data_IF_763525184816
#
_entry.id   IF_763525184816
#
_cell.length_a   1.000
_cell.length_b   1.000
_cell.length_c   1.000
_cell.angle_alpha   90.00
_cell.angle_beta   90.00
_cell.angle_gamma   90.00
#
_symmetry.space_group_name_H-M   'P 1'
#
loop_
_entity.id
_entity.type
_entity.pdbx_description
1 polymer ?
#
# COMPACT_ATOMS: atom_id res chain seq x y z
N UNK A 1 -14.12 -11.33 4.58
CA UNK A 1 -12.86 -12.10 5.31
C UNK A 1 -11.62 -10.26 5.01
N UNK A 2 -11.74 -9.94 5.99
CA UNK A 2 -10.59 -8.81 6.42
C UNK A 2 -9.24 -9.30 5.99
N UNK A 3 -8.51 -9.15 5.52
CA UNK A 3 -7.03 -9.31 5.52
C UNK A 3 -5.94 -8.38 5.59
N UNK A 4 -5.04 -8.50 6.41
CA UNK A 4 -3.79 -7.47 6.97
C UNK A 4 -2.50 -8.19 6.81
N UNK A 5 -1.57 -7.24 6.25
CA UNK A 5 -0.67 -8.02 5.73
C UNK A 5 0.12 -6.77 6.25
N UNK A 6 1.67 -7.32 7.15
CA UNK A 6 2.72 -6.00 7.08
C UNK A 6 3.36 -6.32 6.47
N UNK A 7 3.70 -5.81 5.29
CA UNK A 7 5.43 -5.82 4.78
C UNK A 7 6.36 -5.02 5.37
N UNK A 8 7.38 -5.29 5.28
CA UNK A 8 8.78 -4.44 6.04
C UNK A 8 8.47 -3.11 5.65
N UNK A 9 8.90 -2.27 6.76
CA UNK A 9 8.88 -0.47 7.06
C UNK A 9 10.24 -0.33 6.73
N UNK A 10 11.47 -1.13 6.21
CA UNK A 10 12.48 -0.47 7.17
C UNK A 10 13.15 0.93 7.00
N UNK A 11 13.51 1.28 7.99
CA UNK A 11 14.00 3.50 7.96
C UNK A 11 12.92 4.28 8.19
N UNK A 12 12.08 3.52 7.81
CA UNK A 12 10.93 4.41 8.03
C UNK A 12 10.05 4.20 9.55
N UNK A 13 9.57 2.80 10.23
CA UNK A 13 9.36 2.49 10.82
C UNK A 13 9.41 3.48 12.25
N UNK A 14 8.93 3.79 12.83
CA UNK A 14 8.89 4.37 14.62
C UNK A 14 8.01 4.36 15.06
N UNK A 15 7.87 3.72 16.48
CA UNK A 15 6.89 3.41 16.94
C UNK A 15 6.39 4.15 18.14
N UNK A 16 4.93 4.60 18.70
CA UNK A 16 5.20 5.53 20.25
C UNK A 16 5.93 5.06 21.02
N UNK A 17 6.10 5.82 22.51
CA UNK A 17 7.22 5.75 23.21
C UNK A 17 6.00 4.97 24.04
N UNK A 18 6.63 3.90 25.06
CA UNK A 18 6.02 3.08 26.13
C UNK A 18 5.89 4.36 27.13
N UNK A 19 4.73 4.50 28.36
CA UNK A 19 4.98 4.83 29.35
C UNK A 19 4.46 3.53 30.04
N UNK A 20 4.91 3.52 31.84
CA UNK A 20 4.11 3.12 32.17
C UNK A 20 2.77 3.43 32.40
N UNK A 21 2.45 4.49 32.71
CA UNK A 21 0.84 4.70 32.68
C UNK A 21 -0.06 4.50 31.64
N UNK A 22 0.72 4.24 30.33
CA UNK A 22 -0.32 3.75 29.11
C UNK A 22 -0.14 1.77 29.10
N UNK A 23 0.19 1.60 30.59
CA UNK A 23 0.48 0.32 29.69
C UNK A 23 -1.00 -1.10 29.72
N UNK A 24 -2.13 -0.60 30.00
CA UNK A 24 -2.84 -0.83 29.90
C UNK A 24 -3.90 -0.86 28.39
N UNK A 25 -3.11 -0.23 27.83
CA UNK A 25 -3.79 0.67 26.18
C UNK A 25 -2.73 0.05 25.58
N UNK A 26 -1.20 -0.37 26.16
CA UNK A 26 -0.23 -0.60 24.97
C UNK A 26 -0.26 -2.10 24.31
N UNK A 27 0.51 -2.26 23.05
CA UNK A 27 -0.04 -2.82 22.23
C UNK A 27 1.28 -3.53 21.58
N UNK A 28 2.00 -4.50 21.24
CA UNK A 28 3.29 -4.76 20.67
C UNK A 28 2.76 -4.44 19.00
N UNK A 29 4.06 -3.88 18.63
CA UNK A 29 3.51 -3.35 16.76
C UNK A 29 2.61 -4.62 16.06
N UNK A 30 3.70 -5.73 16.29
CA UNK A 30 3.09 -7.19 15.72
C UNK A 30 1.76 -7.70 16.23
N UNK A 31 1.11 -7.02 16.72
CA UNK A 31 -0.38 -7.38 17.49
C UNK A 31 -1.39 -6.76 16.91
N UNK A 32 -0.62 -5.77 16.60
CA UNK A 32 -1.68 -4.62 15.76
C UNK A 32 -2.89 -5.62 14.93
N UNK A 33 -2.07 -5.68 13.75
CA UNK A 33 -3.10 -6.82 12.83
C UNK A 33 -4.07 -7.60 13.69
N UNK A 34 -3.50 -8.53 14.55
CA UNK A 34 -4.62 -9.18 15.09
C UNK A 34 -6.06 -8.50 15.77
N UNK A 35 -5.18 -7.46 16.92
CA UNK A 35 -6.32 -6.28 17.19
C UNK A 35 -7.52 -5.96 16.35
N UNK A 36 -6.74 -5.09 15.54
CA UNK A 36 -8.22 -4.79 14.20
C UNK A 36 -8.88 -6.04 13.70
N UNK A 37 -8.66 -6.81 13.27
CA UNK A 37 -9.09 -8.00 13.00
C UNK A 37 -10.48 -8.59 14.08
N UNK A 38 -9.78 -8.56 15.35
CA UNK A 38 -11.13 -9.45 16.49
C UNK A 38 -11.75 -7.95 16.71
N UNK A 39 -11.51 -6.64 16.72
CA UNK A 39 -12.72 -5.79 17.53
C UNK A 39 -13.32 -5.43 16.32
N UNK A 40 -12.91 -5.07 15.17
CA UNK A 40 -13.73 -4.14 14.46
C UNK A 40 -14.05 -4.52 12.98
N UNK A 41 -15.46 -4.16 12.25
CA UNK A 41 -16.32 -4.59 11.47
C UNK A 41 -15.80 -3.94 10.11
N UNK A 42 -15.07 -2.50 10.25
CA UNK A 42 -15.12 -1.66 8.68
C UNK A 42 -13.91 -0.76 8.97
N UNK A 43 -13.31 -0.30 8.10
CA UNK A 43 -12.77 0.50 8.06
C UNK A 43 -12.56 1.64 8.74
N UNK A 44 -14.01 2.03 8.82
CA UNK A 44 -14.39 3.70 9.55
C UNK A 44 -13.88 2.85 10.79
N UNK A 45 -14.78 1.74 11.79
CA UNK A 45 -14.41 1.87 13.15
C UNK A 45 -13.14 1.45 13.59
N UNK A 46 -11.80 1.19 12.66
CA UNK A 46 -10.96 1.14 12.73
C UNK A 46 -10.24 3.09 12.46
N UNK A 47 -10.24 3.23 11.85
CA UNK A 47 -10.15 4.71 11.81
C UNK A 47 -11.11 5.71 13.17
N UNK A 48 -11.98 5.34 13.78
CA UNK A 48 -12.14 5.43 15.17
C UNK A 48 -11.73 5.11 16.18
N UNK A 49 -11.34 4.23 16.37
CA UNK A 49 -10.48 3.73 17.91
C UNK A 49 -9.08 3.24 17.78
N UNK A 50 -8.36 3.46 16.85
CA UNK A 50 -6.78 3.34 16.51
C UNK A 50 -6.20 4.10 17.50
N UNK A 51 -6.31 5.10 17.43
CA UNK A 51 -5.82 6.46 18.24
C UNK A 51 -6.16 6.19 19.77
N UNK A 52 -6.89 5.21 19.90
CA UNK A 52 -7.03 4.85 21.52
C UNK A 52 -6.07 4.20 22.43
N UNK A 53 -5.25 3.20 21.20
CA UNK A 53 -4.10 2.66 21.67
C UNK A 53 -2.85 3.17 21.59
N UNK A 54 -1.87 2.60 22.22
CA UNK A 54 -0.22 2.67 22.04
C UNK A 54 0.28 1.40 21.48
N UNK A 55 0.47 1.74 20.50
CA UNK A 55 1.84 0.68 19.84
C UNK A 55 2.72 1.06 19.73
N UNK A 56 3.86 -0.19 20.71
CA UNK A 56 4.95 0.70 21.45
C UNK A 56 5.91 -0.47 20.13
N UNK A 57 6.96 0.07 20.50
CA UNK A 57 8.33 -1.04 20.13
C UNK A 57 8.32 -2.04 20.74
N UNK A 58 8.03 -3.03 20.71
CA UNK A 58 9.00 -4.44 21.30
C UNK A 58 10.03 -5.57 20.17
N UNK A 59 10.61 -5.76 21.09
CA UNK A 59 11.41 -6.91 20.71
C UNK A 59 10.93 -8.41 20.99
N UNK A 60 10.54 -8.99 20.11
CA UNK A 60 10.54 -10.50 20.42
C UNK A 60 11.48 -11.36 20.49
N UNK A 61 11.51 -12.10 21.81
CA UNK A 61 12.79 -12.76 22.14
C UNK A 61 13.64 -13.99 20.85
N UNK A 62 12.26 -14.37 20.35
CA UNK A 62 12.84 -15.28 19.41
C UNK A 62 13.07 -14.44 18.50
N UNK A 63 13.17 -13.56 17.93
CA UNK A 63 13.89 -13.16 16.67
C UNK A 63 15.30 -11.89 17.10
N UNK A 64 15.28 -11.29 18.28
CA UNK A 64 16.47 -10.67 18.41
C UNK A 64 15.60 -8.90 18.14
N UNK A 65 14.93 -8.70 17.14
CA UNK A 65 14.73 -7.44 16.97
C UNK A 65 13.10 -7.31 16.83
N UNK A 66 12.78 -5.68 17.09
CA UNK A 66 11.49 -5.03 16.68
C UNK A 66 11.19 -5.33 15.43
N UNK A 67 10.48 -5.81 14.68
CA UNK A 67 9.99 -5.27 13.15
C UNK A 67 9.50 -4.51 12.73
N UNK A 68 10.28 -3.60 11.77
CA UNK A 68 9.70 -2.89 10.95
C UNK A 68 8.64 -2.71 10.26
N UNK A 69 7.23 -2.58 10.37
CA UNK A 69 5.95 -2.63 9.88
C UNK A 69 5.20 -1.96 9.35
N UNK A 70 4.61 -1.95 8.49
CA UNK A 70 3.07 -1.00 8.37
C UNK A 70 2.37 -1.62 7.77
N UNK A 71 0.54 -1.16 7.83
CA UNK A 71 -0.35 -1.78 7.48
C UNK A 71 -1.38 -1.39 6.73
N UNK A 72 -1.86 -2.16 5.97
CA UNK A 72 -3.11 -1.93 4.68
C UNK A 72 -4.52 -2.47 5.73
N UNK A 73 -5.40 -2.17 5.50
CA UNK A 73 -6.71 -2.66 5.97
C UNK A 73 -7.47 -2.32 5.11
N UNK A 74 -8.45 -3.48 4.48
CA UNK A 74 -9.14 -2.87 3.34
C UNK A 74 -10.66 -3.62 4.33
N UNK A 75 -12.16 -3.59 3.83
CA UNK A 75 -13.10 -3.71 4.02
C UNK A 75 -14.02 -4.18 2.83
N UNK A 76 -15.08 -4.88 3.44
CA UNK A 76 -16.30 -5.61 1.93
C UNK A 76 -16.74 -4.56 1.41
N UNK A 77 -16.69 -3.01 1.69
CA UNK A 77 -17.18 -1.75 0.77
C UNK A 77 -16.19 -1.16 -0.62
N UNK A 78 -15.02 -1.71 -0.10
CA UNK A 78 -13.52 -1.65 -0.95
C UNK A 78 -13.25 -0.66 -0.44
N UNK A 79 -13.23 0.38 0.76
CA UNK A 79 -12.38 1.23 1.31
C UNK A 79 -11.05 0.65 2.09
N UNK A 80 -10.08 1.19 1.70
CA UNK A 80 -8.67 0.67 2.00
C UNK A 80 -7.72 1.86 2.67
N UNK A 81 -6.93 1.71 3.90
CA UNK A 81 -6.26 2.42 4.89
C UNK A 81 -5.02 2.11 4.93
N UNK A 82 -4.17 2.90 5.10
CA UNK A 82 -2.88 2.54 5.46
C UNK A 82 -2.16 3.59 6.67
N UNK A 83 -1.70 2.30 7.43
CA UNK A 83 -1.49 2.65 9.20
C UNK A 83 -0.06 2.93 9.22
N UNK A 84 1.05 4.06 9.33
CA UNK A 84 2.13 4.35 9.34
C UNK A 84 2.63 5.22 10.68
N UNK A 85 3.72 3.96 11.28
CA UNK A 85 4.12 4.95 12.73
C UNK A 85 5.52 5.10 12.33
N UNK A 86 5.16 6.74 11.99
CA UNK A 86 6.65 7.13 11.92
C UNK A 86 7.30 8.43 12.55
N UNK A 87 8.29 8.19 13.40
CA UNK A 87 9.12 9.11 14.12
C UNK A 87 8.08 9.34 15.93
N UNK A 88 7.81 8.13 16.00
CA UNK A 88 7.17 8.30 17.20
C UNK A 88 5.26 8.48 17.12
N UNK A 89 4.95 8.58 15.76
CA UNK A 89 3.50 9.14 16.01
C UNK A 89 2.93 8.12 14.78
N UNK A 90 1.38 8.22 15.34
CA UNK A 90 0.52 7.35 13.89
C UNK A 90 0.29 8.20 12.78
N UNK A 91 0.60 7.76 11.84
CA UNK A 91 -0.37 8.14 10.65
C UNK A 91 -1.46 6.99 9.93
N UNK A 92 -2.47 8.05 9.32
CA UNK A 92 -3.44 6.64 8.82
C UNK A 92 -4.20 7.56 7.72
N UNK A 93 -3.67 7.21 6.57
CA UNK A 93 -4.02 7.31 5.05
C UNK A 93 -5.17 6.83 4.63
N UNK A 94 -6.14 7.70 3.60
CA UNK A 94 -7.20 6.77 2.81
C UNK A 94 -6.12 6.38 1.96
N UNK A 95 -6.28 4.69 1.24
CA UNK A 95 -5.76 4.54 0.07
C UNK A 95 -7.17 4.01 -1.01
N UNK A 96 -7.18 4.97 -1.74
CA UNK A 96 -8.23 4.88 -2.82
C UNK A 96 -7.60 3.81 -3.89
N UNK A 97 -6.50 3.77 -4.03
CA UNK A 97 -5.90 2.58 -4.86
C UNK A 97 -5.89 1.33 -4.51
N UNK A 98 -5.83 1.07 -3.21
CA UNK A 98 -5.79 -0.20 -2.83
C UNK A 98 -4.29 -0.91 -2.73
N UNK A 99 -3.47 -0.32 -3.32
CA UNK A 99 -2.14 -0.52 -3.77
C UNK A 99 -1.45 0.00 -2.13
N UNK A 100 -0.29 -1.27 -1.93
CA UNK A 100 0.82 -0.88 -0.98
C UNK A 100 2.06 -1.84 -1.01
N UNK A 101 3.13 -1.47 -0.51
CA UNK A 101 4.46 -1.90 -0.80
C UNK A 101 5.30 -1.85 0.39
N UNK A 102 6.51 -1.41 0.90
CA UNK A 102 7.21 -1.12 1.62
C UNK A 102 7.92 0.44 1.83
N UNK A 103 8.55 0.56 2.34
CA UNK A 103 9.36 2.25 2.16
C UNK A 103 9.61 2.47 1.27
N UNK A 104 9.66 3.98 0.73
CA UNK A 104 9.01 4.76 1.88
C UNK A 104 7.62 5.09 2.46
N UNK A 105 7.37 6.19 3.33
CA UNK A 105 5.68 6.59 3.47
C UNK A 105 4.94 6.69 2.56
N UNK A 106 3.99 6.43 3.03
CA UNK A 106 2.72 5.86 1.67
C UNK A 106 2.46 7.37 0.99
N UNK A 107 2.24 8.43 1.56
CA UNK A 107 1.99 9.37 1.04
C UNK A 107 3.38 10.13 0.33
N UNK A 108 4.65 9.90 -0.01
CA UNK A 108 5.69 10.09 -0.57
C UNK A 108 5.38 8.87 -1.53
N UNK A 109 4.62 7.80 -2.11
CA UNK A 109 4.21 7.00 -2.81
C UNK A 109 3.24 7.08 -3.78
N UNK A 110 2.34 8.23 -3.02
CA UNK A 110 1.20 9.04 -3.66
C UNK A 110 1.85 10.08 -4.38
N UNK A 111 3.07 10.61 -3.64
CA UNK A 111 3.35 11.94 -4.49
C UNK A 111 4.59 11.29 -5.82
N UNK A 112 4.73 10.23 -5.66
CA UNK A 112 5.67 9.62 -6.57
C UNK A 112 4.97 9.36 -8.25
N UNK A 113 3.44 8.87 -7.76
CA UNK A 113 2.74 8.48 -9.06
C UNK A 113 2.70 9.52 -10.35
N UNK A 114 2.81 10.95 -9.08
CA UNK A 114 2.63 12.04 -10.00
C UNK A 114 3.86 12.36 -11.31
N UNK A 115 5.11 11.68 -10.96
CA UNK A 115 5.84 11.31 -12.06
C UNK A 115 5.14 10.31 -13.44
N UNK A 116 4.07 9.81 -12.83
CA UNK A 116 3.81 8.85 -14.30
C UNK A 116 2.44 9.24 -14.49
N UNK A 117 2.17 10.71 -14.59
CA UNK A 117 0.40 11.50 -15.12
C UNK A 117 0.35 10.70 -16.83
N UNK A 118 1.54 10.50 -17.32
CA UNK A 118 1.57 10.04 -19.22
C UNK A 118 1.30 8.35 -19.28
N UNK A 119 1.11 7.83 -17.88
CA UNK A 119 0.20 5.96 -18.18
C UNK A 119 -0.96 6.25 -19.18
N UNK A 120 -1.52 5.37 -19.98
CA UNK A 120 -2.33 4.99 -19.98
C UNK A 120 -2.82 3.56 -20.64
N UNK A 121 -3.74 2.99 -21.09
CA UNK A 121 -4.23 1.56 -21.01
C UNK A 121 -4.14 1.73 -23.12
N UNK A 122 -4.27 3.20 -23.66
CA UNK A 122 -4.51 2.84 -25.01
C UNK A 122 -2.89 3.26 -25.50
N UNK A 123 -2.30 2.96 -26.80
CA UNK A 123 -0.85 3.22 -27.41
C UNK A 123 -0.79 4.60 -27.84
N UNK A 124 0.32 5.11 -27.71
CA UNK A 124 0.44 6.32 -28.70
C UNK A 124 0.47 6.50 -29.61
N UNK A 125 -0.35 7.00 -30.08
CA UNK A 125 -0.94 7.49 -31.98
C UNK A 125 0.78 7.98 -32.39
N UNK A 126 1.01 7.27 -33.73
CA UNK A 126 1.71 7.82 -34.71
C UNK A 126 2.34 9.72 -34.54
N UNK A 127 3.68 9.62 -34.48
CA UNK A 127 4.22 11.06 -34.31
C UNK A 127 5.04 11.55 -35.64
N UNK A 128 4.44 12.83 -35.95
CA UNK A 128 5.39 13.65 -37.19
C UNK A 128 6.48 14.70 -36.25
N UNK A 129 7.65 14.04 -37.14
CA UNK A 129 9.40 14.70 -36.43
C UNK A 129 9.57 15.31 -37.68
N UNK A 130 9.40 16.66 -37.97
CA UNK A 130 9.80 17.24 -39.42
C UNK A 130 9.28 16.58 -40.35
N UNK A 131 10.02 16.29 -41.17
CA UNK A 131 9.79 15.02 -42.35
C UNK A 131 9.63 13.73 -42.17
N UNK A 132 9.77 13.29 -40.32
CA UNK A 132 9.95 11.76 -40.27
C UNK A 132 8.54 11.45 -39.74
N UNK A 133 8.14 10.22 -40.26
CA UNK A 133 6.64 9.90 -39.35
C UNK A 133 6.99 8.49 -38.72
N UNK A 134 6.81 8.97 -37.28
CA UNK A 134 7.27 7.63 -36.39
C UNK A 134 5.57 6.44 -35.98
N UNK A 135 6.02 5.42 -36.13
CA UNK A 135 4.85 4.39 -36.63
C UNK A 135 5.37 3.88 -34.95
N UNK A 136 4.25 2.96 -34.18
CA UNK A 136 4.38 2.57 -32.79
C UNK A 136 4.89 1.38 -33.73
N UNK A 137 5.91 0.10 -33.00
CA UNK A 137 6.21 -1.30 -33.00
C UNK A 137 5.47 -2.12 -32.70
N UNK A 138 4.16 -1.96 -32.20
CA UNK A 138 3.34 -2.92 -31.28
C UNK A 138 2.46 -2.31 -30.51
N UNK A 139 1.71 -3.04 -29.40
CA UNK A 139 1.19 -2.82 -28.85
C UNK A 139 1.85 -2.34 -27.38
N UNK A 140 1.30 -1.81 -26.14
CA UNK A 140 1.66 -1.34 -24.96
C UNK A 140 2.37 0.20 -24.96
N UNK A 141 2.92 1.09 -25.76
CA UNK A 141 3.19 2.37 -25.77
C UNK A 141 2.63 3.06 -24.92
N UNK A 142 1.01 2.92 -24.28
CA UNK A 142 0.97 3.96 -23.37
C UNK A 142 1.38 4.04 -21.94
N UNK A 143 1.83 2.48 -21.91
CA UNK A 143 2.56 2.13 -20.56
C UNK A 143 4.38 2.45 -20.18
N UNK A 144 5.24 2.95 -21.48
CA UNK A 144 5.90 3.66 -21.55
C UNK A 144 6.85 4.61 -20.64
N UNK A 145 7.87 4.44 -19.85
CA UNK A 145 8.09 4.71 -18.96
C UNK A 145 7.62 3.87 -17.37
N UNK A 146 6.99 3.08 -16.91
CA UNK A 146 6.97 2.65 -16.12
C UNK A 146 8.37 1.71 -15.67
N UNK A 147 8.18 1.78 -14.66
CA UNK A 147 9.46 1.16 -14.26
C UNK A 147 9.61 -0.35 -13.42
N UNK A 148 10.91 -0.92 -13.98
CA UNK A 148 10.67 -2.75 -14.19
C UNK A 148 11.86 -3.31 -13.07
N UNK A 149 12.34 -2.49 -12.30
CA UNK A 149 12.96 -3.16 -11.36
C UNK A 149 12.07 -3.18 -9.86
N UNK A 150 11.89 -4.28 -9.00
CA UNK A 150 12.15 -4.58 -8.04
C UNK A 150 11.79 -4.06 -6.61
N UNK A 151 12.22 -2.58 -6.39
CA UNK A 151 12.75 -1.97 -5.36
C UNK A 151 10.94 -1.92 -4.95
N UNK A 152 10.57 -1.05 -3.80
CA UNK A 152 9.32 -1.02 -3.31
C UNK A 152 8.91 0.22 -4.29
N UNK A 153 9.36 1.44 -4.43
CA UNK A 153 8.44 2.42 -5.28
C UNK A 153 8.06 2.04 -6.78
N UNK A 154 9.04 1.03 -7.49
CA UNK A 154 8.59 0.36 -8.58
C UNK A 154 7.70 -0.43 -8.74
N UNK A 155 7.52 -1.18 -7.55
CA UNK A 155 6.70 -2.24 -7.65
C UNK A 155 5.09 -1.47 -7.33
N UNK A 156 5.45 -0.35 -6.39
CA UNK A 156 3.80 0.42 -6.01
C UNK A 156 3.60 0.56 -7.48
N UNK A 157 4.49 1.68 -8.16
CA UNK A 157 3.89 2.42 -9.52
C UNK A 157 3.16 0.87 -10.48
N UNK A 158 3.98 -0.21 -10.28
CA UNK A 158 3.10 -1.15 -11.35
C UNK A 158 2.21 -1.40 -11.01
N UNK A 159 2.11 -1.83 -9.99
CA UNK A 159 0.68 -2.55 -8.66
C UNK A 159 -0.40 -1.31 -9.16
N UNK A 160 -0.36 -0.26 -9.00
CA UNK A 160 -1.12 0.77 -9.36
C UNK A 160 -1.33 0.59 -10.89
N UNK A 161 -0.61 0.65 -12.22
CA UNK A 161 -0.65 0.92 -13.32
C UNK A 161 -1.61 -0.49 -13.56
N UNK A 162 -1.31 -1.70 -13.06
CA UNK A 162 -1.94 -2.73 -13.53
C UNK A 162 -3.80 -2.87 -12.76
N UNK A 163 -3.18 -2.95 -11.63
CA UNK A 163 -4.71 -2.95 -10.91
C UNK A 163 -5.45 -1.64 -11.43
N UNK A 164 -5.66 -0.66 -11.64
CA UNK A 164 -6.18 0.45 -12.71
C UNK A 164 -6.74 0.43 -14.12
N UNK A 165 -5.66 -0.82 -14.57
CA UNK A 165 -6.11 -1.54 -15.85
C UNK A 165 -6.61 -2.78 -16.09
N UNK A 166 -6.79 -3.36 -15.29
CA UNK A 166 -7.10 -4.42 -15.02
C UNK A 166 -9.21 -4.60 -15.59
N UNK A 167 -9.60 -5.17 -16.34
CA UNK A 167 -10.80 -5.36 -16.41
C UNK A 167 -12.00 -5.90 -14.73
N UNK A 168 -13.19 -5.01 -14.48
CA UNK A 168 -14.02 -5.99 -13.55
C UNK A 168 -14.34 -7.15 -14.24
N UNK A 169 -14.01 -7.71 -13.24
CA UNK A 169 -14.23 -9.48 -13.36
C UNK A 169 -16.06 -9.86 -12.64
N UNK A 170 -16.66 -10.58 -13.99
CA UNK A 170 -18.52 -10.69 -13.28
C UNK A 170 -18.79 -11.85 -11.97
N UNK A 171 -16.91 -12.39 -11.90
CA UNK A 171 -17.04 -13.93 -10.58
C UNK A 171 -16.25 -13.40 -9.42
N UNK A 172 -16.51 -14.01 -8.95
CA UNK A 172 -15.38 -14.28 -7.83
C UNK A 172 -13.68 -14.94 -8.24
N UNK A 173 -14.30 -15.95 -9.00
CA UNK A 173 -12.79 -16.63 -9.45
C UNK A 173 -11.82 -16.22 -10.16
N UNK A 174 -13.22 -15.45 -10.70
CA UNK A 174 -12.34 -14.70 -11.68
C UNK A 174 -11.82 -13.48 -11.49
N UNK A 175 -12.19 -12.52 -10.78
CA UNK A 175 -10.85 -11.66 -9.95
C UNK A 175 -10.12 -12.09 -8.80
N UNK A 176 -10.26 -13.58 -8.79
CA UNK A 176 -9.08 -14.14 -8.01
C UNK A 176 -8.31 -14.19 -8.90
N UNK A 177 -8.54 -14.94 -9.91
CA UNK A 177 -7.38 -15.29 -11.01
C UNK A 177 -6.73 -13.90 -12.02
N UNK A 178 -7.75 -12.52 -12.01
CA UNK A 178 -6.42 -11.42 -12.35
C UNK A 178 -6.09 -10.72 -11.19
N UNK A 179 -6.17 -10.51 -10.08
CA UNK A 179 -5.01 -10.58 -8.87
C UNK A 179 -3.87 -11.19 -8.61
N UNK A 180 -4.16 -12.25 -9.46
CA UNK A 180 -2.68 -13.38 -9.67
C UNK A 180 -1.91 -12.73 -11.28
N UNK A 181 -2.45 -12.27 -11.84
CA UNK A 181 -1.99 -11.51 -13.41
C UNK A 181 -1.28 -9.91 -13.18
N UNK A 182 -1.86 -9.30 -11.68
CA UNK A 182 -1.34 -7.83 -11.26
C UNK A 182 -0.11 -8.17 -10.65
#
# INVERSE_FOLDING_TARGET
>A
MRKVWPPDFPGSAGYMPYTAADAGKTIAQWELGSWILENFASVAEVKANIGNIVVASSVFEGWGFAPEAHYIVHDASGKSIVIEYVGGKLNVYDNPLGVFTNSPAFDWHMTNLRNYVNFSMTNVPPVKLGSIKLEPFGQGSGMLGLPGDFTPPSRFVRAVAFSQSVLPSETGNGAVLEAFYI
#
